data_IF_519166330165
#
_entry.id   IF_519166330165
#
_cell.length_a   1.000
_cell.length_b   1.000
_cell.length_c   1.000
_cell.angle_alpha   90.00
_cell.angle_beta   90.00
_cell.angle_gamma   90.00
#
_symmetry.space_group_name_H-M   'P 1'
#
loop_
_entity.id
_entity.type
_entity.pdbx_description
1 polymer ?
#
# COMPACT_ATOMS: atom_id res chain seq x y z
N UNK A 1 7.55 -13.83 12.50
CA UNK A 1 6.18 -12.84 12.20
C UNK A 1 5.95 -13.09 10.54
N UNK A 2 4.92 -13.76 10.30
CA UNK A 2 4.14 -13.88 8.66
C UNK A 2 3.74 -12.79 8.14
N UNK A 3 4.59 -11.68 7.25
CA UNK A 3 4.04 -10.84 6.83
C UNK A 3 3.60 -10.85 5.55
N UNK A 4 2.59 -10.77 4.84
CA UNK A 4 1.74 -10.65 3.69
C UNK A 4 1.55 -9.13 3.23
N UNK A 5 1.84 -9.41 1.99
CA UNK A 5 1.73 -7.62 1.34
C UNK A 5 1.08 -7.48 0.27
N UNK A 6 0.48 -6.73 -0.22
CA UNK A 6 -0.63 -6.70 -1.58
C UNK A 6 0.75 -7.31 -2.86
N UNK A 7 -0.07 -7.82 -4.22
CA UNK A 7 0.90 -7.69 -5.02
C UNK A 7 1.43 -6.75 -6.00
N UNK A 8 1.00 -5.36 -5.52
CA UNK A 8 1.36 -4.21 -6.15
C UNK A 8 2.37 -3.27 -5.37
N UNK A 9 3.03 -4.17 -4.50
CA UNK A 9 4.12 -3.48 -3.25
C UNK A 9 5.42 -4.58 -3.60
N UNK A 10 6.37 -4.14 -3.93
CA UNK A 10 7.59 -4.51 -3.98
C UNK A 10 7.82 -5.34 -2.78
N UNK A 11 8.71 -6.73 -2.69
CA UNK A 11 9.00 -7.31 -1.87
C UNK A 11 10.61 -6.81 -1.27
N UNK A 12 10.85 -6.99 0.01
CA UNK A 12 12.52 -7.12 0.41
C UNK A 12 12.68 -8.69 0.09
N UNK A 13 13.98 -8.66 -0.66
CA UNK A 13 13.98 -10.06 -0.49
C UNK A 13 14.25 -11.08 0.64
N UNK A 14 13.86 -12.68 0.08
CA UNK A 14 13.79 -13.37 1.39
C UNK A 14 14.93 -13.65 2.05
N UNK A 15 15.90 -13.49 1.12
CA UNK A 15 17.53 -14.03 1.89
C UNK A 15 18.27 -13.01 2.78
N UNK A 16 17.35 -11.37 2.71
CA UNK A 16 17.68 -10.53 3.57
C UNK A 16 18.81 -10.84 4.97
N UNK A 17 19.81 -10.08 4.92
CA UNK A 17 20.79 -10.74 6.16
C UNK A 17 21.74 -12.06 5.78
N UNK A 18 20.95 -12.49 4.68
CA UNK A 18 22.44 -14.13 4.63
C UNK A 18 23.67 -13.59 3.76
N UNK A 19 24.51 -13.67 4.02
CA UNK A 19 25.98 -12.74 2.96
C UNK A 19 26.03 -13.30 1.59
N UNK A 20 24.74 -14.15 1.23
CA UNK A 20 25.06 -14.54 -0.39
C UNK A 20 23.68 -13.32 -1.39
N UNK A 21 23.04 -12.68 -0.61
CA UNK A 21 22.21 -11.43 -0.95
C UNK A 21 23.08 -10.44 -1.91
N UNK A 22 23.92 -9.86 -0.86
CA UNK A 22 24.41 -8.85 -1.29
C UNK A 22 23.66 -7.35 -0.62
N UNK A 23 23.82 -5.94 -1.04
CA UNK A 23 23.55 -4.76 -0.75
C UNK A 23 21.97 -4.60 -0.79
N UNK A 24 21.45 -4.28 -0.16
CA UNK A 24 19.84 -3.72 -0.87
C UNK A 24 19.94 -2.22 -1.82
N UNK A 25 19.13 -2.28 -2.60
CA UNK A 25 18.55 -1.19 -3.46
C UNK A 25 17.83 -0.52 -2.91
N UNK A 26 18.01 1.00 -3.17
CA UNK A 26 17.40 2.01 -2.44
C UNK A 26 15.98 1.92 -2.14
N UNK A 27 14.86 1.61 -3.46
CA UNK A 27 13.76 0.96 -3.30
C UNK A 27 13.26 -0.17 -2.04
N UNK A 28 14.16 -1.60 -2.10
CA UNK A 28 13.59 -1.97 -1.16
C UNK A 28 14.19 -1.29 -0.03
N UNK A 29 15.06 -0.68 0.41
CA UNK A 29 15.82 -0.04 1.68
C UNK A 29 14.30 0.62 2.05
N UNK A 30 13.59 1.45 0.94
CA UNK A 30 12.40 2.41 1.64
C UNK A 30 11.25 1.44 2.19
N UNK A 31 11.30 0.13 1.24
CA UNK A 31 9.80 -0.57 1.21
C UNK A 31 10.49 -1.18 3.51
N UNK A 32 11.54 -1.63 3.34
CA UNK A 32 12.28 -1.93 5.11
C UNK A 32 11.85 -1.18 6.17
N UNK A 33 11.96 0.16 5.89
CA UNK A 33 12.02 0.98 6.87
C UNK A 33 10.08 1.39 6.53
N UNK A 34 10.03 1.45 5.45
CA UNK A 34 8.17 2.23 5.57
C UNK A 34 7.06 1.10 5.98
N UNK A 35 7.63 -0.59 5.59
CA UNK A 35 6.49 -1.49 5.81
C UNK A 35 7.24 -2.31 6.88
N UNK A 36 8.13 -3.14 6.50
CA UNK A 36 8.74 -4.22 7.55
C UNK A 36 8.56 -4.02 8.74
N UNK A 37 9.77 -2.74 8.69
CA UNK A 37 10.25 -2.16 10.41
C UNK A 37 8.94 -1.74 11.31
N UNK A 38 8.13 -0.98 10.68
CA UNK A 38 6.98 -0.57 11.44
C UNK A 38 6.42 -2.24 12.15
N UNK A 39 5.98 -2.84 11.02
CA UNK A 39 5.29 -4.07 11.59
C UNK A 39 6.13 -5.35 12.18
N UNK A 40 6.98 -5.00 12.05
CA UNK A 40 8.05 -6.29 13.12
C UNK A 40 8.97 -5.62 14.31
N UNK A 41 9.37 -4.30 14.34
CA UNK A 41 10.31 -4.15 15.70
C UNK A 41 9.49 -3.15 16.56
N UNK A 42 8.81 -2.45 16.04
CA UNK A 42 7.59 -2.05 17.11
C UNK A 42 7.05 -2.46 18.03
N UNK A 43 6.21 -3.62 17.82
CA UNK A 43 5.59 -4.16 18.25
C UNK A 43 6.45 -4.90 19.29
N UNK A 44 7.77 -5.49 18.60
CA UNK A 44 8.85 -6.07 19.35
C UNK A 44 9.66 -5.74 20.07
N UNK A 45 10.09 -4.58 19.71
CA UNK A 45 10.44 -3.61 20.60
C UNK A 45 10.14 -3.04 22.03
N UNK A 46 8.53 -2.70 21.94
CA UNK A 46 7.48 -2.37 22.73
C UNK A 46 7.34 -3.17 23.99
N UNK A 47 7.49 -4.74 23.53
CA UNK A 47 6.85 -5.84 24.03
C UNK A 47 8.13 -5.70 25.19
N UNK A 48 9.93 -5.58 24.55
CA UNK A 48 10.72 -5.91 25.17
C UNK A 48 11.35 -4.79 26.09
N UNK A 49 10.25 -3.99 25.83
CA UNK A 49 10.95 -2.97 27.08
C UNK A 49 9.97 -2.57 28.36
N UNK A 50 8.67 -3.58 28.12
CA UNK A 50 7.80 -3.75 29.08
C UNK A 50 8.25 -4.88 30.32
N UNK A 51 9.26 -5.70 29.55
CA UNK A 51 9.73 -6.85 30.11
C UNK A 51 11.35 -6.69 30.91
N UNK A 52 11.68 -5.62 30.23
CA UNK A 52 12.76 -5.41 30.54
C UNK A 52 13.35 -5.13 32.25
N UNK A 53 14.47 -6.09 32.86
CA UNK A 53 14.46 -6.05 34.12
C UNK A 53 15.26 -4.53 34.24
N UNK A 54 16.75 -4.01 33.17
CA UNK A 54 16.86 -2.89 33.78
C UNK A 54 17.25 -1.68 33.19
N UNK A 55 17.51 -0.55 33.72
CA UNK A 55 17.25 0.78 32.82
C UNK A 55 17.76 1.26 31.75
N UNK A 56 19.30 0.73 31.74
CA UNK A 56 20.47 0.59 30.65
C UNK A 56 19.78 -0.04 29.54
N UNK A 57 19.18 -1.80 29.76
CA UNK A 57 17.89 -1.66 28.54
C UNK A 57 16.94 -1.25 27.82
N UNK A 58 15.93 -0.89 28.90
CA UNK A 58 15.41 0.01 28.36
C UNK A 58 15.64 1.57 27.89
N UNK A 59 17.02 2.17 28.44
CA UNK A 59 17.54 3.16 27.25
C UNK A 59 18.20 2.64 26.08
N UNK A 60 18.06 1.44 25.76
CA UNK A 60 18.87 0.95 24.69
C UNK A 60 17.80 0.65 23.45
N UNK A 61 16.62 0.09 24.39
CA UNK A 61 15.74 0.13 23.35
C UNK A 61 14.52 0.74 23.28
N UNK A 62 14.51 1.81 23.77
CA UNK A 62 14.08 3.68 23.97
C UNK A 62 14.70 3.84 22.60
N UNK A 63 16.52 4.17 22.40
CA UNK A 63 16.66 4.85 21.45
C UNK A 63 16.46 3.96 19.88
N UNK A 64 16.58 2.65 20.15
CA UNK A 64 16.15 2.22 18.98
C UNK A 64 14.55 2.25 18.41
N UNK A 65 13.60 1.97 18.93
CA UNK A 65 12.55 2.55 19.10
C UNK A 65 12.30 3.92 18.55
N UNK A 66 12.84 4.51 19.15
CA UNK A 66 12.75 6.39 18.69
C UNK A 66 13.55 6.67 17.19
N UNK A 67 14.60 6.15 16.95
CA UNK A 67 15.75 6.20 15.89
C UNK A 67 15.18 5.73 14.82
N UNK A 68 14.32 4.54 15.24
CA UNK A 68 13.79 3.33 14.08
C UNK A 68 12.11 4.47 13.72
N UNK A 69 11.58 4.56 14.43
CA UNK A 69 10.12 5.43 13.93
C UNK A 69 10.45 6.58 13.20
N UNK A 70 11.33 7.84 13.98
CA UNK A 70 11.94 8.53 13.27
C UNK A 70 12.17 9.02 11.96
N UNK A 71 13.29 7.67 11.40
CA UNK A 71 13.59 7.00 10.38
C UNK A 71 12.13 6.65 8.99
N UNK A 72 11.41 6.02 9.78
CA UNK A 72 9.66 5.52 9.09
C UNK A 72 8.99 6.75 8.43
N UNK A 73 8.94 8.03 9.56
CA UNK A 73 8.16 9.49 10.04
C UNK A 73 8.67 10.07 8.29
N UNK A 74 10.27 10.59 8.10
CA UNK A 74 11.12 10.75 7.16
C UNK A 74 10.90 10.39 6.17
N UNK A 75 11.06 8.96 6.16
CA UNK A 75 11.20 8.26 4.83
C UNK A 75 9.71 8.38 4.66
N UNK A 76 8.35 8.41 5.16
CA UNK A 76 7.05 8.88 4.99
C UNK A 76 6.98 9.83 4.36
N UNK A 77 7.27 11.17 4.80
CA UNK A 77 7.02 12.24 4.36
C UNK A 77 7.82 12.83 2.97
N UNK A 78 9.11 12.00 2.84
CA UNK A 78 10.11 12.14 1.65
C UNK A 78 9.43 11.70 0.38
N UNK A 79 8.43 10.62 0.96
CA UNK A 79 7.67 9.90 -0.78
C UNK A 79 6.78 10.00 -0.44
N UNK A 80 5.82 11.14 0.00
CA UNK A 80 4.22 11.86 0.03
C UNK A 80 4.84 11.78 -1.75
N UNK A 81 3.34 11.93 -2.43
CA UNK A 81 3.23 12.61 -3.95
C UNK A 81 3.05 14.07 -3.94
N UNK A 82 2.88 14.82 -3.04
CA UNK A 82 2.45 15.91 -2.41
C UNK A 82 3.03 16.32 -1.69
N UNK A 83 3.89 17.43 -0.90
CA UNK A 83 3.94 18.18 -0.16
C UNK A 83 4.12 19.16 0.14
N UNK A 84 3.19 20.32 1.42
CA UNK A 84 2.33 21.52 1.06
C UNK A 84 3.97 22.06 1.97
N UNK A 85 4.46 23.25 1.57
CA UNK A 85 5.28 24.13 2.05
C UNK A 85 5.49 24.69 3.62
N UNK A 86 4.00 24.50 4.25
CA UNK A 86 3.89 24.68 5.70
C UNK A 86 4.23 23.11 6.35
N UNK A 87 4.24 22.24 5.50
CA UNK A 87 4.58 21.23 6.34
C UNK A 87 6.53 20.83 6.81
N UNK A 88 7.02 21.76 5.66
CA UNK A 88 8.89 21.64 5.59
C UNK A 88 8.82 21.86 6.92
N UNK A 89 8.27 22.55 8.01
CA UNK A 89 9.00 22.59 9.55
C UNK A 89 9.02 21.68 10.41
N UNK A 90 7.74 20.91 10.00
CA UNK A 90 7.80 19.40 10.30
C UNK A 90 9.19 18.47 10.11
N UNK A 91 9.46 18.63 8.78
CA UNK A 91 10.53 17.43 8.37
C UNK A 91 11.84 18.40 8.83
N UNK A 92 12.19 19.33 8.88
CA UNK A 92 13.25 19.86 9.61
C UNK A 92 13.04 19.57 10.93
N UNK A 93 12.11 19.53 11.82
CA UNK A 93 11.94 19.14 13.09
C UNK A 93 12.44 17.65 13.13
N UNK A 94 12.09 16.74 12.38
CA UNK A 94 11.65 15.13 12.05
C UNK A 94 13.81 14.96 11.84
N UNK A 95 14.31 15.75 11.45
CA UNK A 95 15.40 15.37 10.86
C UNK A 95 16.30 15.71 11.85
N UNK A 96 16.29 17.06 12.51
CA UNK A 96 16.85 16.90 13.80
C UNK A 96 16.82 16.32 14.80
N UNK A 97 15.63 15.98 14.99
CA UNK A 97 14.76 14.82 16.35
C UNK A 97 16.08 13.69 16.14
N UNK A 98 15.99 13.27 15.18
CA UNK A 98 16.77 11.98 14.34
C UNK A 98 17.89 11.92 14.56
N UNK A 99 18.87 12.89 14.48
CA UNK A 99 20.39 13.30 14.57
C UNK A 99 20.23 13.53 16.30
N UNK A 100 19.96 14.03 16.68
CA UNK A 100 20.25 13.83 18.41
C UNK A 100 19.63 12.16 19.25
N UNK A 101 18.63 12.03 18.55
CA UNK A 101 18.73 10.56 19.41
C UNK A 101 19.86 9.72 18.34
N UNK A 102 20.30 9.72 17.42
CA UNK A 102 21.29 9.11 17.08
C UNK A 102 22.68 9.58 17.85
N UNK A 103 22.97 10.51 18.11
CA UNK A 103 24.06 11.13 19.13
C UNK A 103 23.82 11.07 20.39
N UNK A 104 23.07 11.11 21.15
CA UNK A 104 22.65 10.40 22.19
C UNK A 104 22.57 8.83 22.58
N UNK A 105 22.18 8.15 21.77
CA UNK A 105 22.17 6.53 21.67
C UNK A 105 23.19 6.15 21.08
N UNK A 106 24.32 6.61 20.33
CA UNK A 106 25.30 5.80 19.62
C UNK A 106 26.62 7.50 19.37
N UNK A 107 27.11 8.08 20.69
CA UNK A 107 27.89 8.83 20.72
C UNK A 107 29.42 8.79 19.77
N UNK A 108 29.76 7.30 20.15
CA UNK A 108 30.69 6.98 19.29
C UNK A 108 30.93 6.86 17.53
N UNK A 109 29.72 6.79 17.39
CA UNK A 109 29.65 6.85 15.72
C UNK A 109 29.72 7.69 15.13
N UNK A 110 30.56 8.08 13.95
CA UNK A 110 30.97 9.07 13.42
C UNK A 110 29.75 9.93 12.33
N UNK A 111 29.23 10.86 12.10
CA UNK A 111 28.67 11.30 11.57
C UNK A 111 28.83 10.88 9.77
N UNK A 112 27.65 10.82 9.51
CA UNK A 112 27.87 10.28 7.56
C UNK A 112 27.21 11.24 7.32
N UNK A 113 28.51 11.92 5.98
CA UNK A 113 27.94 12.91 4.98
C UNK A 113 26.51 13.07 4.64
N UNK A 114 25.53 11.67 4.09
CA UNK A 114 24.52 11.93 3.96
C UNK A 114 23.43 12.01 4.93
N UNK A 115 23.72 12.16 6.41
CA UNK A 115 22.91 12.80 7.49
C UNK A 115 22.94 14.39 7.62
N UNK A 116 23.81 14.81 6.90
CA UNK A 116 24.26 16.65 6.86
C UNK A 116 23.50 16.68 6.10
N UNK A 117 23.77 15.97 4.53
CA UNK A 117 23.01 15.94 3.09
C UNK A 117 21.10 15.95 3.72
N UNK A 118 21.25 15.06 4.10
CA UNK A 118 19.93 15.20 4.67
C UNK A 118 19.09 16.99 4.96
N UNK A 119 19.82 17.44 5.60
CA UNK A 119 19.24 18.36 6.46
C UNK A 119 18.93 19.42 5.52
N UNK A 120 19.11 19.51 4.22
CA UNK A 120 18.73 20.43 3.27
C UNK A 120 17.65 19.91 1.95
N UNK A 121 17.13 19.06 2.42
CA UNK A 121 15.70 18.31 2.23
C UNK A 121 14.49 19.24 1.83
N UNK A 122 14.66 20.57 3.11
CA UNK A 122 13.69 21.36 2.94
C UNK A 122 13.83 22.18 2.16
N UNK A 123 15.08 22.83 1.61
CA UNK A 123 15.30 23.87 0.40
C UNK A 123 14.94 23.09 -0.82
N UNK A 124 15.76 21.59 -1.45
CA UNK A 124 15.55 21.36 -2.27
C UNK A 124 14.31 20.75 -2.61
N UNK A 125 13.08 20.89 -1.78
CA UNK A 125 11.56 20.43 -1.62
C UNK A 125 11.00 22.09 -2.12
N UNK A 126 11.31 22.96 -1.84
CA UNK A 126 11.05 24.13 -2.06
C UNK A 126 11.33 24.58 -3.67
N UNK A 127 12.49 24.50 -3.88
CA UNK A 127 13.16 24.65 -4.92
C UNK A 127 12.71 23.44 -6.31
N UNK A 128 12.79 22.24 -5.55
CA UNK A 128 12.22 21.47 -7.40
C UNK A 128 11.03 20.72 -7.06
N UNK A 129 10.32 20.74 -5.97
CA UNK A 129 9.52 19.89 -5.72
C UNK A 129 9.64 18.85 -4.60
N UNK A 130 8.00 17.54 -4.35
CA UNK A 130 8.65 16.36 -3.93
C UNK A 130 9.75 15.63 -4.63
N UNK A 131 10.62 14.83 -3.74
CA UNK A 131 11.61 14.01 -3.74
C UNK A 131 10.77 12.94 -4.85
N UNK A 132 9.79 12.41 -4.96
CA UNK A 132 9.22 11.81 -5.24
C UNK A 132 9.33 12.00 -6.85
N UNK A 133 9.52 13.21 -7.35
CA UNK A 133 9.36 13.87 -8.37
C UNK A 133 10.78 14.59 -9.43
N UNK A 134 11.71 14.16 -8.44
CA UNK A 134 12.87 14.82 -8.32
C UNK A 134 14.24 13.92 -8.35
N UNK A 135 13.80 12.48 -7.63
CA UNK A 135 14.60 11.22 -7.66
C UNK A 135 15.12 10.40 -9.00
N UNK A 136 16.18 10.11 -8.92
CA UNK A 136 16.52 9.44 -10.35
C UNK A 136 15.90 7.84 -10.54
N UNK A 137 14.96 7.77 -9.79
CA UNK A 137 14.30 6.19 -10.30
C UNK A 137 13.76 6.17 -11.48
N UNK A 138 13.19 7.06 -12.66
CA UNK A 138 12.91 6.57 -13.49
C UNK A 138 14.55 6.20 -14.56
N UNK A 139 15.35 7.05 -14.24
CA UNK A 139 16.55 6.88 -14.87
C UNK A 139 17.22 6.02 -14.70
N UNK A 140 17.49 5.14 -13.45
CA UNK A 140 17.93 4.18 -13.17
C UNK A 140 17.31 2.87 -13.67
N UNK A 141 15.98 2.66 -14.13
CA UNK A 141 15.06 2.24 -15.03
C UNK A 141 15.49 1.92 -16.10
N UNK A 142 15.67 3.15 -16.36
CA UNK A 142 16.36 3.11 -18.03
C UNK A 142 17.68 2.88 -18.28
N UNK A 143 18.81 3.04 -17.18
CA UNK A 143 19.97 2.46 -17.03
C UNK A 143 19.77 0.74 -17.11
N UNK A 144 18.81 0.25 -16.89
CA UNK A 144 18.59 -1.11 -16.29
C UNK A 144 17.73 -1.93 -17.47
N UNK A 145 17.23 -0.90 -18.22
CA UNK A 145 16.86 -1.45 -19.58
C UNK A 145 17.65 -1.38 -20.72
N UNK A 146 18.70 -0.28 -20.59
CA UNK A 146 19.71 -0.08 -21.55
C UNK A 146 20.69 -1.30 -21.33
N UNK A 147 21.10 -1.65 -20.04
CA UNK A 147 21.98 -2.48 -20.00
C UNK A 147 21.76 -3.88 -20.11
N UNK A 148 20.63 -4.46 -20.18
CA UNK A 148 20.08 -5.72 -20.83
C UNK A 148 20.05 -5.28 -22.64
N UNK A 149 20.23 -4.65 -22.91
CA UNK A 149 20.21 -4.59 -24.95
C UNK A 149 21.52 -5.11 -25.23
N UNK A 150 21.66 -5.71 -26.10
CA UNK A 150 22.87 -6.35 -26.64
C UNK A 150 23.78 -5.12 -27.33
N UNK A 151 24.74 -5.33 -26.77
CA UNK A 151 25.28 -4.59 -27.20
C UNK A 151 26.37 -5.16 -28.23
N UNK A 152 27.19 -4.53 -29.56
CA UNK A 152 28.17 -5.06 -30.65
C UNK A 152 29.99 -4.69 -29.96
N UNK A 153 29.61 -4.47 -28.61
CA UNK A 153 30.77 -4.49 -27.96
C UNK A 153 32.27 -3.30 -28.29
N UNK A 154 31.54 -2.48 -29.42
CA UNK A 154 32.47 -1.34 -29.89
C UNK A 154 31.93 -0.16 -29.50
N UNK A 155 32.70 0.29 -28.79
CA UNK A 155 32.58 0.95 -27.61
C UNK A 155 31.91 2.50 -28.31
N UNK A 156 32.64 2.91 -29.54
CA UNK A 156 32.12 3.79 -30.16
C UNK A 156 30.90 3.66 -31.39
N UNK A 157 30.67 2.38 -30.80
CA UNK A 157 28.80 2.30 -31.64
C UNK A 157 27.98 1.73 -31.10
N UNK A 158 28.44 2.15 -29.27
CA UNK A 158 27.44 1.40 -28.44
C UNK A 158 26.56 2.75 -28.42
N UNK A 159 26.15 4.14 -28.50
CA UNK A 159 25.27 4.97 -28.28
C UNK A 159 24.41 4.70 -29.30
N UNK A 160 25.11 4.68 -30.74
CA UNK A 160 23.75 4.01 -32.24
C UNK A 160 23.67 2.89 -31.79
N UNK A 161 23.80 1.87 -31.51
CA UNK A 161 22.93 0.79 -31.39
C UNK A 161 21.76 0.44 -29.84
N UNK A 162 21.95 1.02 -28.91
CA UNK A 162 21.21 1.24 -27.77
C UNK A 162 20.07 2.04 -28.71
N UNK A 163 20.78 3.02 -29.03
CA UNK A 163 19.38 3.73 -29.89
C UNK A 163 18.25 3.23 -30.68
N UNK A 164 19.11 2.68 -31.49
CA UNK A 164 18.64 1.75 -32.62
C UNK A 164 17.73 0.56 -31.88
N UNK A 165 18.47 -0.28 -30.84
CA UNK A 165 17.72 -0.81 -30.64
C UNK A 165 16.70 -0.98 -29.31
N UNK A 166 16.46 0.66 -29.22
CA UNK A 166 15.51 1.28 -28.16
C UNK A 166 14.08 1.55 -28.48
N UNK A 167 14.55 1.96 -30.49
CA UNK A 167 13.63 2.68 -31.34
C UNK A 167 12.40 1.50 -31.41
N UNK A 168 13.36 0.28 -31.59
CA UNK A 168 13.17 -1.27 -32.49
C UNK A 168 12.09 -2.23 -31.26
N UNK A 169 12.51 -1.79 -29.93
CA UNK A 169 11.89 -2.42 -29.29
C UNK A 169 10.28 -1.55 -28.92
N UNK A 170 10.80 -0.10 -28.34
CA UNK A 170 9.47 0.35 -28.27
C UNK A 170 8.00 0.30 -29.65
N UNK A 171 8.71 0.47 -30.65
CA UNK A 171 7.84 -0.02 -31.86
C UNK A 171 7.32 -1.67 -31.44
N UNK A 172 8.01 -2.40 -31.18
CA UNK A 172 6.99 -3.43 -31.07
C UNK A 172 6.04 -3.70 -29.72
N UNK A 173 6.75 -2.69 -28.59
CA UNK A 173 5.73 -3.16 -27.55
C UNK A 173 4.66 -1.84 -27.91
N UNK A 174 4.76 -1.32 -29.02
CA UNK A 174 3.22 -0.43 -29.68
C UNK A 174 2.17 -2.15 -29.95
N UNK A 175 3.20 -2.18 -30.86
CA UNK A 175 2.06 -3.07 -31.89
C UNK A 175 1.55 -4.59 -30.42
N UNK A 176 2.80 -4.56 -29.68
CA UNK A 176 2.10 -5.48 -28.50
C UNK A 176 0.94 -5.50 -27.63
N UNK A 177 0.75 -3.88 -27.40
CA UNK A 177 -0.07 -3.56 -26.45
C UNK A 177 -1.53 -3.25 -27.80
N UNK A 178 -1.76 -3.13 -28.80
CA UNK A 178 -2.48 -2.93 -29.63
C UNK A 178 -3.20 -4.64 -29.65
N UNK A 179 -2.49 -5.42 -29.75
CA UNK A 179 -2.80 -6.59 -29.32
C UNK A 179 -3.82 -7.13 -28.34
N UNK A 180 -2.59 -6.69 -27.18
CA UNK A 180 -3.06 -7.48 -25.85
C UNK A 180 -4.36 -6.56 -25.51
N UNK A 181 -4.46 -5.23 -26.07
CA UNK A 181 -5.57 -4.16 -25.60
C UNK A 181 -7.09 -4.85 -26.64
N UNK A 182 -7.16 -5.16 -27.68
CA UNK A 182 -7.88 -6.03 -28.67
C UNK A 182 -8.26 -7.28 -27.98
N UNK A 183 -7.31 -8.07 -27.66
CA UNK A 183 -7.58 -9.43 -26.76
C UNK A 183 -8.28 -9.21 -25.67
N UNK A 184 -7.91 -8.51 -24.64
CA UNK A 184 -8.03 -8.09 -23.47
C UNK A 184 -9.82 -7.73 -23.53
N UNK A 185 -10.13 -6.91 -24.74
CA UNK A 185 -11.52 -6.72 -24.96
C UNK A 185 -12.41 -7.83 -25.12
N UNK A 186 -11.92 -8.49 -26.25
CA UNK A 186 -12.80 -9.71 -26.79
C UNK A 186 -12.40 -10.95 -24.92
N UNK A 187 -11.67 -11.17 -24.32
CA UNK A 187 -11.62 -11.68 -23.07
C UNK A 187 -12.59 -11.17 -22.42
N UNK A 188 -12.89 -10.15 -22.16
CA UNK A 188 -14.15 -9.37 -21.45
C UNK A 188 -15.84 -9.32 -21.92
N UNK A 189 -15.68 -9.71 -23.03
CA UNK A 189 -16.45 -10.37 -23.74
C UNK A 189 -17.10 -11.35 -23.74
N UNK A 190 -15.85 -12.60 -23.81
CA UNK A 190 -16.04 -13.65 -23.33
C UNK A 190 -15.93 -14.33 -21.64
N UNK A 191 -15.84 -13.53 -20.92
CA UNK A 191 -15.62 -13.94 -19.38
C UNK A 191 -17.53 -14.62 -19.47
N UNK A 192 -17.79 -15.83 -19.40
CA UNK A 192 -18.83 -16.56 -18.60
C UNK A 192 -19.63 -15.73 -17.59
N UNK A 193 -20.22 -14.34 -17.45
CA UNK A 193 -20.80 -14.03 -16.32
C UNK A 193 -21.64 -14.94 -15.58
N UNK A 194 -20.93 -15.45 -14.48
CA UNK A 194 -20.96 -16.47 -13.13
C UNK A 194 -21.82 -15.65 -12.47
N UNK A 195 -23.71 -15.75 -13.36
CA UNK A 195 -24.42 -15.15 -12.19
C UNK A 195 -25.01 -16.25 -10.81
N UNK A 196 -24.86 -15.70 -10.14
CA UNK A 196 -25.35 -15.52 -8.63
C UNK A 196 -27.04 -15.18 -7.94
N UNK A 197 -27.47 -16.09 -7.28
CA UNK A 197 -28.19 -15.34 -6.19
C UNK A 197 -27.92 -14.74 -4.87
N UNK A 198 -27.76 -13.39 -4.68
CA UNK A 198 -27.45 -13.06 -3.27
C UNK A 198 -28.73 -13.54 -2.37
N UNK A 199 -28.19 -14.30 -1.06
CA UNK A 199 -29.38 -14.04 0.32
C UNK A 199 -30.26 -13.10 0.20
N UNK A 200 -31.27 -13.57 1.27
CA UNK A 200 -32.14 -12.18 1.87
C UNK A 200 -31.62 -11.37 2.84
N UNK A 201 -30.49 -11.52 3.30
CA UNK A 201 -30.02 -10.89 4.43
C UNK A 201 -28.61 -10.19 3.31
N UNK A 202 -28.33 -10.67 2.58
CA UNK A 202 -27.07 -9.49 1.12
C UNK A 202 -27.80 -8.73 0.73
N UNK A 203 -29.16 -9.18 0.28
CA UNK A 203 -30.38 -8.49 -0.54
C UNK A 203 -30.89 -7.63 -0.15
N UNK A 204 -31.02 -7.35 1.72
CA UNK A 204 -31.52 -6.33 2.15
C UNK A 204 -29.77 -5.52 2.54
N UNK A 205 -29.18 -5.92 2.89
CA UNK A 205 -28.03 -4.94 2.95
C UNK A 205 -27.97 -3.90 1.93
N UNK A 206 -27.47 -4.93 0.52
CA UNK A 206 -27.59 -4.38 -0.57
C UNK A 206 -28.17 -3.06 -1.08
N UNK A 207 -29.91 -3.42 -0.88
CA UNK A 207 -30.80 -2.72 -1.38
C UNK A 207 -30.21 -1.19 -0.46
N UNK A 208 -29.90 -1.11 1.05
CA UNK A 208 -29.76 -0.02 2.00
C UNK A 208 -27.88 0.31 1.67
N UNK A 209 -27.25 -0.18 0.94
CA UNK A 209 -25.72 0.63 0.57
C UNK A 209 -26.15 1.54 -0.96
N UNK A 210 -26.89 0.46 -1.89
CA UNK A 210 -27.45 1.71 -3.15
C UNK A 210 -28.26 2.82 -2.84
N UNK A 211 -29.10 3.02 -1.40
CA UNK A 211 -29.51 3.90 -1.39
C UNK A 211 -28.92 5.27 0.07
N UNK A 212 -27.62 4.50 0.01
CA UNK A 212 -27.09 5.41 0.97
C UNK A 212 -27.43 5.22 2.58
N UNK A 213 -28.05 4.53 2.44
CA UNK A 213 -28.79 4.21 4.17
C UNK A 213 -28.23 3.27 5.05
N UNK A 214 -26.84 2.40 5.10
CA UNK A 214 -25.87 1.41 5.48
C UNK A 214 -26.21 1.47 6.92
N UNK A 215 -25.98 2.29 7.54
CA UNK A 215 -25.70 2.32 9.05
C UNK A 215 -27.53 2.59 9.81
N UNK A 216 -28.97 2.74 8.60
CA UNK A 216 -30.00 2.80 9.13
C UNK A 216 -30.45 1.23 9.75
N UNK A 217 -31.16 1.32 11.27
CA UNK A 217 -31.47 0.42 11.53
C UNK A 217 -32.73 0.05 11.47
N UNK A 218 -34.30 1.42 10.99
CA UNK A 218 -35.42 1.26 10.44
C UNK A 218 -36.02 0.47 9.26
N UNK A 219 -36.79 0.27 8.91
CA UNK A 219 -37.78 -0.40 7.68
C UNK A 219 -37.46 0.91 7.03
N UNK A 220 -36.71 0.63 5.58
CA UNK A 220 -36.92 0.85 4.65
C UNK A 220 -38.30 1.34 4.05
N UNK A 221 -38.89 2.29 4.10
CA UNK A 221 -39.78 3.55 4.02
C UNK A 221 -39.70 2.96 2.50
N UNK A 222 -41.34 2.83 2.01
CA UNK A 222 -41.55 2.39 0.59
C UNK A 222 -41.88 4.03 0.04
N UNK A 223 -40.43 4.63 -0.18
CA UNK A 223 -40.51 5.86 -0.83
C UNK A 223 -39.56 5.79 -1.72
N UNK A 224 -39.47 6.11 -3.33
CA UNK A 224 -38.57 6.84 -4.48
C UNK A 224 -37.33 7.05 -4.37
N UNK A 225 -36.78 5.95 -4.96
CA UNK A 225 -35.26 6.39 -5.65
C UNK A 225 -34.23 4.64 -5.79
N UNK A 226 -34.75 3.92 -5.25
CA UNK A 226 -33.99 2.58 -5.35
C UNK A 226 -34.53 1.75 -6.33
N UNK A 227 -33.86 1.77 -7.39
CA UNK A 227 -34.44 0.88 -8.64
C UNK A 227 -34.62 -0.53 -7.90
N UNK A 228 -35.20 -1.18 -8.91
CA UNK A 228 -35.80 -2.84 -8.20
C UNK A 228 -35.11 -3.31 -8.46
N UNK A 229 -34.38 -3.77 -7.40
CA UNK A 229 -33.17 -4.54 -7.49
C UNK A 229 -33.51 -6.29 -7.28
N UNK A 230 -33.13 -7.26 -8.44
CA UNK A 230 -33.67 -8.81 -8.49
C UNK A 230 -31.63 -9.22 -7.73
N UNK A 231 -32.30 -10.60 -7.34
CA UNK A 231 -30.94 -11.11 -6.22
C UNK A 231 -29.87 -11.37 -7.57
N UNK A 232 -30.07 -11.32 -8.33
CA UNK A 232 -29.17 -12.16 -9.84
C UNK A 232 -28.21 -11.22 -9.59
N UNK A 233 -26.89 -11.71 -9.32
CA UNK A 233 -25.45 -10.78 -9.73
C UNK A 233 -24.77 -11.36 -10.40
N UNK A 234 -23.50 -10.70 -11.21
CA UNK A 234 -22.68 -11.22 -12.15
C UNK A 234 -21.63 -11.47 -11.17
N UNK A 235 -21.12 -12.59 -10.90
CA UNK A 235 -19.38 -12.61 -10.10
C UNK A 235 -18.53 -11.88 -10.68
N UNK A 236 -17.42 -11.36 -10.38
CA UNK A 236 -16.26 -10.98 -10.95
C UNK A 236 -15.12 -11.04 -10.31
N UNK A 237 -14.11 -11.66 -10.91
CA UNK A 237 -12.92 -12.50 -10.17
C UNK A 237 -11.80 -11.62 -9.51
N UNK A 238 -11.58 -10.30 -9.88
CA UNK A 238 -11.14 -9.32 -9.76
C UNK A 238 -11.35 -8.13 -10.35
N UNK A 239 -10.83 -7.11 -9.53
CA UNK A 239 -11.25 -5.40 -9.66
C UNK A 239 -9.43 -4.51 -9.96
N UNK A 240 -9.40 -3.71 -11.16
CA UNK A 240 -8.74 -2.87 -11.08
C UNK A 240 -8.95 -1.52 -10.31
N UNK A 241 -8.10 -0.73 -9.82
CA UNK A 241 -8.61 0.54 -9.30
C UNK A 241 -7.06 1.56 -8.69
N UNK A 242 -6.60 2.36 -9.79
CA UNK A 242 -5.94 3.50 -9.46
C UNK A 242 -4.43 2.32 -9.67
N UNK A 243 -4.47 1.65 -10.89
CA UNK A 243 -3.44 0.44 -10.96
C UNK A 243 -3.15 -0.71 -9.68
N UNK A 244 -3.94 -0.56 -8.88
CA UNK A 244 -3.82 -1.95 -7.83
C UNK A 244 -4.96 -2.72 -8.22
N UNK A 245 -4.62 -4.36 -7.43
CA UNK A 245 -5.76 -5.36 -8.15
C UNK A 245 -6.07 -6.13 -7.17
N UNK A 246 -7.40 -5.67 -7.06
CA UNK A 246 -8.13 -6.10 -5.50
C UNK A 246 -8.98 -7.73 -6.03
N UNK A 247 -8.91 -8.52 -5.27
CA UNK A 247 -9.64 -9.75 -5.66
C UNK A 247 -10.16 -10.92 -4.54
N UNK A 248 -10.49 -11.65 -4.30
CA UNK A 248 -11.20 -12.34 -3.39
C UNK A 248 -9.98 -13.10 -2.65
N UNK A 249 -10.16 -13.48 -1.23
CA UNK A 249 -8.85 -14.04 -0.04
C UNK A 249 -8.39 -15.16 -0.53
N UNK A 250 -9.26 -15.91 -1.84
CA UNK A 250 -8.86 -17.59 -1.86
C UNK A 250 -8.41 -17.39 -3.03
N UNK A 251 -7.99 -16.50 -3.82
CA UNK A 251 -7.07 -16.32 -5.01
C UNK A 251 -6.04 -15.44 -4.62
N UNK A 252 -5.84 -14.26 -3.95
CA UNK A 252 -4.87 -13.71 -3.69
C UNK A 252 -5.07 -12.89 -1.79
N UNK A 253 -4.35 -13.63 -0.75
CA UNK A 253 -4.95 -13.05 0.75
C UNK A 253 -4.50 -11.97 0.87
N UNK A 254 -3.05 -11.29 0.45
CA UNK A 254 -3.16 -9.51 0.28
C UNK A 254 -3.70 -8.89 -0.60
N UNK A 255 -4.41 -9.15 -1.52
CA UNK A 255 -4.87 -8.62 -2.25
C UNK A 255 -6.50 -8.06 -1.94
N UNK A 256 -6.74 -8.86 -1.04
CA UNK A 256 -8.30 -9.36 -0.84
C UNK A 256 -8.30 -8.44 1.11
N UNK A 257 -7.27 -7.76 0.71
CA UNK A 257 -7.47 -6.17 2.06
C UNK A 257 -7.62 -5.10 1.51
N UNK A 258 -8.85 -4.65 1.94
CA UNK A 258 -9.13 -3.45 1.32
C UNK A 258 -9.74 -2.31 3.22
N UNK A 259 -9.72 -0.96 2.60
CA UNK A 259 -10.32 -0.31 3.15
C UNK A 259 -11.46 -0.05 2.95
N UNK A 260 -12.38 0.46 3.73
CA UNK A 260 -13.90 1.09 3.09
C UNK A 260 -15.08 1.94 4.39
N UNK A 261 -15.35 2.42 4.07
CA UNK A 261 -16.34 3.74 4.57
C UNK A 261 -17.72 2.89 4.83
N UNK A 262 -17.89 3.07 6.38
CA UNK A 262 -19.71 2.70 6.60
C UNK A 262 -20.26 3.69 7.76
N UNK A 263 -20.35 4.75 6.33
CA UNK A 263 -21.23 6.11 7.18
C UNK A 263 -20.18 7.04 6.91
N UNK A 264 -19.67 7.39 8.22
CA UNK A 264 -18.47 8.32 8.33
C UNK A 264 -17.37 7.07 9.21
N UNK A 265 -17.10 6.34 9.87
CA UNK A 265 -16.65 5.18 10.12
C UNK A 265 -15.41 4.69 8.75
N UNK A 266 -14.37 4.81 9.24
CA UNK A 266 -13.28 3.98 8.19
C UNK A 266 -13.08 2.77 9.18
N UNK A 267 -13.32 1.64 8.24
CA UNK A 267 -13.00 0.68 8.31
C UNK A 267 -12.12 -0.27 7.76
N UNK A 268 -11.91 -1.66 8.12
CA UNK A 268 -10.98 -2.35 6.84
C UNK A 268 -11.48 -3.65 7.53
N UNK A 269 -11.13 -4.46 6.34
CA UNK A 269 -11.70 -5.93 5.98
C UNK A 269 -11.10 -6.83 5.18
N UNK A 270 -11.66 -8.04 4.86
CA UNK A 270 -11.26 -8.71 3.66
C UNK A 270 -12.56 -9.22 2.84
N UNK A 271 -12.20 -9.15 1.55
CA UNK A 271 -13.13 -9.08 0.18
C UNK A 271 -13.36 -10.83 0.11
N UNK A 272 -14.79 -10.89 0.83
CA UNK A 272 -15.20 -12.02 0.31
C UNK A 272 -15.72 -12.43 -1.36
N UNK A 273 -16.65 -11.26 -1.62
CA UNK A 273 -16.97 -11.71 -3.11
C UNK A 273 -16.69 -10.31 -3.75
N UNK A 274 -16.79 -10.70 -5.28
CA UNK A 274 -16.65 -8.80 -5.94
C UNK A 274 -18.16 -9.39 -6.96
N UNK A 275 -18.74 -8.38 -7.21
CA UNK A 275 -20.14 -8.29 -8.08
C UNK A 275 -20.28 -6.87 -8.70
N UNK A 276 -20.74 -7.28 -9.93
CA UNK A 276 -21.64 -6.65 -10.77
C UNK A 276 -23.36 -6.70 -11.13
N UNK A 277 -23.83 -5.46 -11.42
CA UNK A 277 -25.33 -5.78 -11.81
C UNK A 277 -25.40 -4.53 -12.35
N UNK A 278 -26.11 -5.29 -13.73
CA UNK A 278 -26.83 -4.32 -14.58
C UNK A 278 -27.89 -3.26 -14.02
N UNK A 279 -28.33 -3.63 -13.04
CA UNK A 279 -29.20 -2.59 -11.96
C UNK A 279 -28.19 -1.29 -11.91
N UNK A 280 -27.53 -1.78 -11.41
CA UNK A 280 -26.18 -0.29 -11.06
C UNK A 280 -24.94 -0.39 -12.08
N UNK A 281 -25.10 0.01 -13.37
CA UNK A 281 -24.06 0.06 -14.12
C UNK A 281 -22.94 0.58 -13.59
N UNK A 282 -22.16 0.74 -14.46
CA UNK A 282 -20.55 1.27 -13.80
C UNK A 282 -20.17 1.04 -12.16
N UNK A 283 -20.54 0.48 -11.55
CA UNK A 283 -20.41 0.31 -10.25
C UNK A 283 -20.30 -1.04 -9.97
N UNK A 284 -19.00 -1.35 -9.24
CA UNK A 284 -18.58 -2.83 -8.61
C UNK A 284 -18.62 -2.75 -6.77
N UNK A 285 -19.64 -3.92 -6.47
CA UNK A 285 -19.72 -4.05 -5.12
C UNK A 285 -18.77 -5.01 -4.72
N UNK A 286 -18.52 -4.65 -3.52
CA UNK A 286 -17.39 -5.86 -2.51
C UNK A 286 -18.37 -6.08 -1.44
N UNK A 287 -18.65 -7.62 -1.69
CA UNK A 287 -18.49 -8.21 0.26
C UNK A 287 -17.74 -8.40 0.65
N UNK A 288 -17.44 -7.62 1.95
CA UNK A 288 -15.87 -7.65 2.91
C UNK A 288 -16.43 -7.53 4.19
N UNK A 289 -15.91 -8.36 4.53
CA UNK A 289 -15.75 -9.38 6.43
C UNK A 289 -14.51 -8.47 6.90
N UNK A 290 -15.41 -7.47 7.59
CA UNK A 290 -14.97 -6.25 8.35
C UNK A 290 -13.95 -7.24 9.54
N UNK A 291 -12.25 -6.11 9.72
CA UNK A 291 -11.88 -6.80 11.09
C UNK A 291 -12.66 -6.17 12.13
N UNK A 292 -12.15 -6.91 12.87
CA UNK A 292 -12.29 -6.35 14.52
C UNK A 292 -11.80 -5.65 15.10
N UNK A 293 -11.39 -4.28 15.21
CA UNK A 293 -10.93 -3.39 15.92
C UNK A 293 -9.97 -3.65 17.14
N UNK A 294 -8.33 -3.57 17.06
CA UNK A 294 -7.85 -3.63 18.64
C UNK A 294 -7.99 -2.80 19.86
N UNK A 295 -8.53 -3.03 21.05
CA UNK A 295 -8.48 -2.21 21.86
C UNK A 295 -7.16 -1.09 21.69
N UNK A 296 -6.89 0.11 22.19
CA UNK A 296 -5.59 0.88 22.31
C UNK A 296 -4.99 0.48 23.30
N UNK A 297 -5.17 -0.12 24.08
CA UNK A 297 -4.47 -0.83 25.09
C UNK A 297 -3.51 -1.92 24.65
N UNK A 298 -3.98 -2.50 23.75
CA UNK A 298 -3.34 -3.90 22.93
C UNK A 298 -2.55 -3.31 21.54
N UNK A 299 -2.85 -1.90 21.36
CA UNK A 299 -1.97 -1.26 19.97
C UNK A 299 -0.88 -0.82 20.62
N UNK A 300 0.23 -1.93 19.47
CA UNK A 300 1.49 -1.34 19.97
C UNK A 300 1.80 0.40 19.30
N UNK A 301 0.80 0.59 18.04
CA UNK A 301 1.28 2.06 17.93
C UNK A 301 0.55 3.03 18.36
N UNK A 302 0.31 2.88 19.43
CA UNK A 302 -0.95 3.72 20.36
C UNK A 302 -0.13 5.55 20.41
N UNK A 303 1.24 5.32 20.75
CA UNK A 303 2.05 6.75 21.16
C UNK A 303 2.44 7.09 19.43
N UNK A 304 2.11 6.54 18.44
CA UNK A 304 2.93 6.78 17.39
C UNK A 304 1.78 6.81 15.96
N UNK A 305 0.76 7.89 16.52
CA UNK A 305 -0.39 8.32 15.41
C UNK A 305 0.15 8.32 14.04
N UNK A 306 1.39 9.20 13.79
CA UNK A 306 1.93 9.91 12.75
C UNK A 306 2.54 8.89 11.68
N UNK A 307 2.08 7.19 12.46
CA UNK A 307 2.25 6.50 11.16
C UNK A 307 1.03 5.52 10.49
N UNK A 308 0.08 6.58 10.92
CA UNK A 308 -1.49 6.25 10.47
C UNK A 308 -1.60 4.40 10.58
N UNK A 309 -0.93 4.00 11.13
CA UNK A 309 -1.49 2.41 11.44
C UNK A 309 -2.60 2.10 12.24
N UNK A 310 -3.20 1.15 12.05
CA UNK A 310 -4.64 0.90 12.39
C UNK A 310 -4.74 -1.08 12.70
N UNK A 311 -4.47 -1.35 14.20
CA UNK A 311 -4.78 -2.81 14.15
C UNK A 311 -6.35 -3.41 14.59
N UNK A 312 -6.50 -4.57 13.31
CA UNK A 312 -7.48 -5.44 13.50
C UNK A 312 -6.84 -6.67 13.67
N UNK A 313 -7.78 -7.09 13.96
CA UNK A 313 -7.88 -8.87 14.12
C UNK A 313 -9.03 -9.43 13.56
N UNK A 314 -8.86 -10.42 12.64
CA UNK A 314 -9.64 -11.39 11.82
C UNK A 314 -10.78 -12.19 12.92
N UNK A 315 -11.72 -11.91 12.51
CA UNK A 315 -13.16 -12.63 13.77
C UNK A 315 -13.12 -14.17 13.26
N UNK A 316 -13.46 -14.64 14.17
CA UNK A 316 -13.37 -16.66 14.40
C UNK A 316 -14.35 -17.16 13.59
N UNK A 317 -15.90 -16.19 13.38
CA UNK A 317 -17.11 -16.47 12.95
C UNK A 317 -17.48 -16.24 11.79
N UNK A 318 -18.58 -16.90 11.42
CA UNK A 318 -18.96 -16.84 9.84
C UNK A 318 -19.70 -15.49 8.93
N UNK A 319 -20.52 -15.83 8.04
CA UNK A 319 -20.77 -14.81 7.14
C UNK A 319 -21.84 -13.78 7.81
N UNK A 320 -22.30 -13.79 9.24
CA UNK A 320 -23.50 -12.84 9.96
C UNK A 320 -22.77 -11.04 9.39
N UNK A 321 -21.46 -10.74 9.95
CA UNK A 321 -20.76 -10.12 9.32
C UNK A 321 -20.52 -8.93 8.54
N UNK A 322 -20.94 -9.54 7.54
CA UNK A 322 -20.23 -9.35 6.05
C UNK A 322 -21.38 -7.89 5.42
N UNK A 323 -20.01 -7.02 5.39
CA UNK A 323 -20.66 -6.08 4.37
C UNK A 323 -20.78 -5.58 3.28
N UNK A 324 -21.55 -4.69 2.69
CA UNK A 324 -21.64 -4.51 1.22
C UNK A 324 -21.13 -3.11 1.31
N UNK A 325 -20.01 -2.77 0.56
CA UNK A 325 -19.91 -1.65 0.25
C UNK A 325 -19.46 -1.37 -1.47
N UNK A 326 -19.60 0.06 -2.24
CA UNK A 326 -19.54 0.57 -3.46
C UNK A 326 -18.24 0.52 -3.39
N UNK A 327 -17.04 0.12 -4.05
CA UNK A 327 -16.09 1.25 -4.35
C UNK A 327 -16.68 2.88 -5.15
N UNK A 328 -16.50 4.02 -4.71
CA UNK A 328 -16.46 4.91 -5.52
C UNK A 328 -15.29 5.51 -6.01
N UNK A 329 -15.61 5.67 -7.53
CA UNK A 329 -14.03 5.79 -8.32
C UNK A 329 -13.51 6.98 -8.25
#
# INVERSE_FOLDING_TARGET
>A
LHTIVPSWIDRVPRNLGLATHGSLKAAEWLILYKIYYPIALIPLWTTAYKDCATEESKIRISSLLESTTLLSKISHFLTLPKIKLQDLDELDSLILDYQKCLQKGWPEAPSKPNLHLTQHYSEVIRRFGPPRSTAAWAQERVNGMLQRMPTNHHIDDIPKTLMKEWHINSTFQLVLKDHTSKHNRALEDNNKKKSTQLNRTLMSKWKRAVAGKEVSRGKLGQHAGVPPLNSTVDLVEYIKLNGKTFTTKDRHPANSLVEFYLGKDQRFGEVEQIFQSEQTAGKTWLIVKPFKEVGREEDPYKDYPDLNCRCGRRFSSGWKNSKISSLHM
#
